data_IF_367414008452
#
_entry.id   IF_367414008452
#
_cell.length_a   1.000
_cell.length_b   1.000
_cell.length_c   1.000
_cell.angle_alpha   90.00
_cell.angle_beta   90.00
_cell.angle_gamma   90.00
#
_symmetry.space_group_name_H-M   'P 1'
#
loop_
_entity.id
_entity.type
_entity.pdbx_description
1 polymer ?
#
# COMPACT_ATOMS: atom_id res chain seq x y z
N UNK A 1 -7.61 -21.66 -13.39
CA UNK A 1 -6.00 -21.70 -13.11
C UNK A 1 -5.66 -20.08 -13.14
N UNK A 2 -4.95 -19.60 -13.00
CA UNK A 2 -4.32 -18.35 -12.59
C UNK A 2 -3.42 -18.02 -13.74
N UNK A 3 -3.11 -16.88 -14.60
CA UNK A 3 -2.31 -16.62 -15.77
C UNK A 3 -0.84 -16.76 -15.16
N UNK A 4 0.45 -17.34 -15.75
CA UNK A 4 1.22 -17.40 -15.63
C UNK A 4 2.39 -15.68 -15.14
N UNK A 5 2.20 -14.93 -16.02
CA UNK A 5 2.33 -13.62 -15.54
C UNK A 5 0.78 -12.75 -15.48
N UNK A 6 1.04 -11.46 -14.77
CA UNK A 6 0.05 -10.54 -14.30
C UNK A 6 0.33 -9.41 -14.29
N UNK A 7 0.05 -8.28 -15.31
CA UNK A 7 0.64 -6.73 -15.01
C UNK A 7 -0.75 -5.89 -15.46
N UNK A 8 -1.40 -5.30 -14.18
CA UNK A 8 -2.13 -4.14 -14.70
C UNK A 8 -1.60 -2.98 -15.18
N UNK A 9 -0.62 -2.66 -15.44
CA UNK A 9 0.11 -2.02 -16.60
C UNK A 9 -0.40 -1.40 -17.71
N UNK A 10 -0.15 -2.94 -18.44
CA UNK A 10 -1.10 -3.19 -19.46
C UNK A 10 -2.23 -2.68 -20.10
N UNK A 11 -2.95 -2.86 -18.95
CA UNK A 11 -4.27 -2.38 -18.87
C UNK A 11 -4.71 -1.21 -19.07
N UNK A 12 -3.91 0.16 -18.79
CA UNK A 12 -4.04 1.12 -18.62
C UNK A 12 -4.90 1.31 -17.61
N UNK A 13 -4.56 0.79 -16.30
CA UNK A 13 -5.70 0.96 -15.30
C UNK A 13 -4.28 1.36 -14.01
N UNK A 14 -3.26 1.84 -14.04
CA UNK A 14 -2.21 2.16 -13.22
C UNK A 14 -1.98 3.79 -13.74
N UNK A 15 -1.95 4.47 -12.58
CA UNK A 15 -1.29 5.46 -12.84
C UNK A 15 -0.31 5.81 -12.88
N UNK A 16 0.30 6.87 -13.39
CA UNK A 16 1.94 7.27 -13.24
C UNK A 16 2.49 7.48 -11.63
N UNK A 17 3.77 6.60 -11.56
CA UNK A 17 4.36 6.64 -10.62
C UNK A 17 4.75 8.35 -9.90
N UNK A 18 4.36 8.37 -7.95
CA UNK A 18 4.20 9.30 -7.54
C UNK A 18 5.77 9.61 -6.58
N UNK A 19 5.99 10.92 -5.67
CA UNK A 19 6.60 10.89 -5.22
C UNK A 19 6.64 11.68 -4.07
N UNK A 20 6.76 10.58 -2.72
CA UNK A 20 6.14 11.18 -1.42
C UNK A 20 7.78 11.70 -0.32
N UNK A 21 8.85 11.99 -1.04
CA UNK A 21 10.09 12.60 -0.88
C UNK A 21 9.84 12.40 0.04
N UNK A 22 10.77 13.48 1.52
CA UNK A 22 10.76 13.11 2.79
C UNK A 22 9.52 12.98 4.11
N UNK A 23 8.36 12.38 3.53
CA UNK A 23 7.19 12.71 4.10
C UNK A 23 6.86 10.86 4.68
N UNK A 24 6.39 10.67 5.50
CA UNK A 24 5.88 9.20 6.06
C UNK A 24 4.79 8.85 5.32
N UNK A 25 4.18 9.28 4.05
CA UNK A 25 3.47 8.82 3.54
C UNK A 25 2.94 7.95 2.54
N UNK A 26 3.77 6.66 2.80
CA UNK A 26 3.55 5.90 1.81
C UNK A 26 1.80 5.14 2.20
N UNK A 27 1.79 5.06 3.07
CA UNK A 27 0.16 4.81 3.16
C UNK A 27 -1.09 5.38 2.56
N UNK A 28 -1.41 6.40 2.25
CA UNK A 28 -1.65 7.20 1.66
C UNK A 28 -1.16 7.23 0.22
N UNK A 29 -0.41 7.06 -0.44
CA UNK A 29 0.18 6.54 -1.64
C UNK A 29 -0.29 5.46 -2.07
N UNK A 30 -0.02 4.60 -1.31
CA UNK A 30 -0.13 3.19 -1.67
C UNK A 30 -1.85 2.68 -1.43
N UNK A 31 -3.07 3.33 -1.03
CA UNK A 31 -3.72 3.54 -0.36
C UNK A 31 -4.67 4.09 -1.96
N UNK A 32 -4.38 5.21 -2.48
CA UNK A 32 -4.62 5.46 -3.42
C UNK A 32 -4.54 5.26 -4.91
N UNK A 33 -3.27 4.74 -4.91
CA UNK A 33 -2.46 4.06 -5.90
C UNK A 33 -3.52 2.61 -6.28
N UNK A 34 -3.85 2.11 -5.32
CA UNK A 34 -5.12 0.59 -5.70
C UNK A 34 -6.19 1.45 -5.83
N UNK A 35 -6.92 2.38 -5.00
CA UNK A 35 -8.36 3.29 -5.63
C UNK A 35 -8.12 3.38 -6.39
N UNK A 36 -7.43 4.39 -7.20
CA UNK A 36 -7.08 4.91 -8.92
C UNK A 36 -7.59 4.00 -9.94
N UNK A 37 -7.13 2.87 -9.64
CA UNK A 37 -6.71 1.17 -10.52
C UNK A 37 -8.08 0.69 -10.24
N UNK A 38 -8.86 0.47 -9.30
CA UNK A 38 -9.84 0.11 -8.73
C UNK A 38 -11.16 0.97 -9.54
N UNK A 39 -11.28 2.45 -9.13
CA UNK A 39 -12.07 3.18 -10.29
C UNK A 39 -11.66 3.27 -11.50
N UNK A 40 -10.76 2.88 -12.07
CA UNK A 40 -10.77 2.79 -13.33
C UNK A 40 -11.43 1.57 -14.01
N UNK A 41 -11.07 0.79 -13.19
CA UNK A 41 -11.55 -0.80 -13.59
C UNK A 41 -13.20 -0.37 -13.69
N UNK A 42 -13.92 -0.29 -12.28
CA UNK A 42 -14.91 0.17 -12.53
C UNK A 42 -15.98 1.00 -13.37
N UNK A 43 -14.65 1.90 -13.46
CA UNK A 43 -15.72 3.24 -14.43
C UNK A 43 -15.59 3.37 -15.77
N UNK A 44 -13.97 2.70 -16.07
CA UNK A 44 -13.03 2.93 -17.59
C UNK A 44 -12.72 4.07 -17.89
N UNK A 45 -12.69 4.71 -16.29
CA UNK A 45 -12.23 6.42 -15.99
C UNK A 45 -10.52 6.60 -15.50
N UNK A 46 -9.76 6.78 -15.39
CA UNK A 46 -8.38 6.56 -14.83
C UNK A 46 -8.31 8.24 -14.45
N UNK A 47 -8.83 8.15 -13.01
CA UNK A 47 -8.59 9.56 -12.08
C UNK A 47 -7.44 9.57 -11.71
N UNK A 48 -6.61 10.34 -10.90
CA UNK A 48 -5.44 10.73 -10.13
C UNK A 48 -6.57 11.81 -9.06
N UNK A 49 -6.28 10.79 -7.86
CA UNK A 49 -6.83 11.10 -6.13
C UNK A 49 -6.06 11.79 -5.61
N UNK A 50 -6.37 12.95 -4.88
CA UNK A 50 -5.43 13.94 -3.52
C UNK A 50 -4.68 12.92 -2.53
N UNK A 51 -3.61 12.65 -2.89
CA UNK A 51 -2.91 11.85 -1.77
C UNK A 51 -2.95 12.98 -0.35
N UNK A 52 -2.46 13.99 -0.47
CA UNK A 52 -2.42 15.43 0.19
C UNK A 52 -4.06 15.59 0.99
N UNK A 53 -4.96 15.12 0.79
CA UNK A 53 -6.16 15.18 1.26
C UNK A 53 -6.15 13.97 2.54
N UNK A 54 -5.50 12.88 2.58
CA UNK A 54 -5.37 11.64 2.86
C UNK A 54 -4.37 12.45 4.28
N UNK A 55 -3.60 12.73 4.07
CA UNK A 55 -2.37 13.27 4.60
C UNK A 55 -2.51 14.62 5.63
N UNK A 56 -3.41 15.28 5.26
CA UNK A 56 -4.16 16.43 5.74
C UNK A 56 -5.01 16.68 6.30
N UNK A 57 -6.04 15.49 6.07
CA UNK A 57 -7.57 15.72 7.07
C UNK A 57 -8.04 14.33 7.51
N UNK A 58 -6.96 13.16 7.25
CA UNK A 58 -7.30 12.19 7.52
C UNK A 58 -6.95 11.68 9.51
N UNK A 59 -7.89 11.61 10.74
CA UNK A 59 -7.44 11.47 12.30
C UNK A 59 -6.81 9.99 12.73
N UNK A 60 -6.16 10.21 12.93
CA UNK A 60 -4.93 8.85 13.92
C UNK A 60 -5.31 8.78 14.95
N UNK A 61 -6.51 9.08 16.28
CA UNK A 61 -6.18 8.81 17.35
C UNK A 61 -5.67 7.73 17.60
N UNK A 62 -5.90 6.29 17.29
CA UNK A 62 -5.12 5.07 17.75
C UNK A 62 -3.96 5.35 17.66
N UNK A 63 -3.08 6.18 16.75
CA UNK A 63 -1.84 6.12 16.65
C UNK A 63 -1.38 4.91 16.20
N UNK A 64 -2.15 4.52 14.72
CA UNK A 64 -1.89 3.31 14.17
C UNK A 64 -0.82 3.95 13.13
N UNK A 65 0.56 3.10 13.02
CA UNK A 65 1.34 2.95 11.77
C UNK A 65 2.33 4.44 12.42
N UNK A 66 1.88 4.86 13.15
CA UNK A 66 2.47 6.34 13.09
C UNK A 66 2.04 7.39 14.19
N UNK A 67 2.10 8.35 14.19
CA UNK A 67 1.21 9.51 14.66
C UNK A 67 0.17 10.56 13.78
N UNK A 68 0.13 10.12 12.57
CA UNK A 68 -0.64 10.29 11.41
C UNK A 68 0.21 10.90 10.37
N UNK A 69 -0.49 12.02 8.75
CA UNK A 69 0.35 12.18 8.26
C UNK A 69 1.74 11.89 7.33
N UNK A 70 2.63 12.68 7.69
CA UNK A 70 3.89 12.57 7.52
C UNK A 70 5.05 11.53 8.49
N UNK A 71 3.96 11.41 9.80
CA UNK A 71 4.09 10.16 10.52
C UNK A 71 4.73 9.00 10.48
N UNK A 72 3.93 8.81 9.37
CA UNK A 72 3.13 7.11 9.18
C UNK A 72 1.63 7.13 9.71
N UNK A 73 1.35 6.30 9.02
CA UNK A 73 -0.23 5.53 9.21
C UNK A 73 -0.44 4.73 8.60
N UNK A 74 -1.81 4.14 8.68
CA UNK A 74 -2.40 2.82 7.95
C UNK A 74 -3.16 2.67 6.63
N UNK A 75 -3.18 2.08 5.73
CA UNK A 75 -4.27 2.10 4.58
C UNK A 75 -5.18 1.70 4.85
N UNK A 76 -5.92 1.15 5.96
CA UNK A 76 -7.34 0.52 7.06
C UNK A 76 -7.87 2.23 6.98
N UNK A 77 -6.78 2.98 7.59
CA UNK A 77 -7.86 4.88 8.52
C UNK A 77 -7.99 5.48 7.11
N UNK A 78 -7.06 5.02 5.89
CA UNK A 78 -7.25 5.83 4.35
C UNK A 78 -8.59 5.19 3.73
N UNK A 79 -9.13 3.96 3.78
CA UNK A 79 -10.20 3.56 2.56
C UNK A 79 -11.36 3.87 4.22
N UNK A 80 -10.97 3.97 5.21
CA UNK A 80 -12.16 4.18 6.35
C UNK A 80 -12.81 5.66 6.14
N UNK A 81 -11.82 6.66 6.36
CA UNK A 81 -11.88 7.92 5.69
C UNK A 81 -12.67 7.94 4.28
N UNK A 82 -12.05 7.49 3.05
CA UNK A 82 -12.73 7.84 2.05
C UNK A 82 -14.27 7.20 1.80
N UNK A 83 -14.59 5.87 2.47
CA UNK A 83 -15.38 5.78 2.53
C UNK A 83 -16.80 6.91 3.13
N UNK A 84 -16.04 7.03 4.26
CA UNK A 84 -16.97 8.25 4.79
C UNK A 84 -17.32 9.42 4.02
N UNK A 85 -16.15 10.06 3.42
CA UNK A 85 -16.21 11.80 3.41
C UNK A 85 -15.69 11.54 1.90
N UNK A 86 -15.51 10.47 1.27
CA UNK A 86 -15.52 10.89 -0.58
C UNK A 86 -13.68 11.16 -0.49
N UNK A 87 -13.58 11.43 -1.89
CA UNK A 87 -11.47 11.74 -2.31
C UNK A 87 -12.04 12.64 -3.50
N UNK A 88 -11.42 13.79 -3.50
CA UNK A 88 -10.96 14.55 -4.33
C UNK A 88 -9.83 14.31 -5.39
N UNK A 89 -9.65 14.96 -6.36
CA UNK A 89 -8.65 14.75 -7.29
C UNK A 89 -7.26 15.90 -6.88
N UNK A 90 -6.36 15.07 -7.60
CA UNK A 90 -4.88 15.33 -7.21
C UNK A 90 -4.72 17.29 -7.36
N UNK A 91 -5.35 17.54 -8.61
CA UNK A 91 -5.71 19.07 -8.94
C UNK A 91 -6.86 19.64 -7.95
N UNK A 92 -7.37 19.75 -6.81
CA UNK A 92 -8.35 20.34 -6.06
C UNK A 92 -7.34 20.31 -4.60
N UNK A 93 -6.76 19.36 -4.34
CA UNK A 93 -5.64 19.19 -3.34
C UNK A 93 -4.57 18.89 -3.45
N UNK A 94 -2.97 19.45 -4.02
CA UNK A 94 -2.16 18.70 -4.82
C UNK A 94 -1.60 18.64 -3.65
N UNK A 95 -0.44 17.72 -4.03
CA UNK A 95 0.48 17.10 -2.83
C UNK A 95 1.65 18.53 -2.52
N UNK A 96 1.75 18.68 -1.36
CA UNK A 96 2.48 19.67 -0.48
C UNK A 96 3.54 18.86 0.01
N UNK A 97 3.19 17.98 0.78
CA UNK A 97 3.91 17.56 1.95
C UNK A 97 5.57 16.77 2.01
N UNK A 98 5.57 17.00 0.23
CA UNK A 98 6.99 16.25 -0.24
C UNK A 98 8.11 16.58 0.67
N UNK A 99 7.98 18.14 1.43
CA UNK A 99 9.69 17.84 1.83
C UNK A 99 9.13 17.61 3.58
N UNK A 100 8.38 16.49 4.10
CA UNK A 100 8.28 16.41 5.80
C UNK A 100 7.41 17.12 6.22
N UNK A 101 6.89 18.13 5.49
CA UNK A 101 5.91 18.99 6.05
C UNK A 101 4.29 18.96 6.53
N UNK A 102 3.63 19.77 7.73
CA UNK A 102 2.72 19.07 7.95
C UNK A 102 1.94 20.41 6.99
N UNK A 103 0.58 19.94 6.55
CA UNK A 103 -0.23 20.85 5.55
C UNK A 103 -1.76 20.67 6.37
N UNK A 104 -2.29 21.55 6.77
CA UNK A 104 -3.54 21.75 7.05
C UNK A 104 -4.62 21.30 6.61
N UNK A 105 -5.45 20.41 6.97
CA UNK A 105 -6.80 20.00 6.16
C UNK A 105 -7.48 21.64 5.38
N UNK A 106 -7.75 21.50 4.52
CA UNK A 106 -8.33 22.84 3.82
C UNK A 106 -9.38 22.39 2.96
N UNK A 107 -9.92 21.53 3.31
CA UNK A 107 -11.07 20.92 2.53
C UNK A 107 -12.27 21.44 3.16
N UNK A 108 -13.13 21.01 2.74
CA UNK A 108 -14.37 21.58 3.26
C UNK A 108 -15.59 20.82 3.03
N UNK A 109 -16.49 20.05 4.45
CA UNK A 109 -17.44 19.76 4.55
C UNK A 109 -18.58 20.20 3.75
N UNK A 110 -19.28 19.08 2.74
CA UNK A 110 -20.48 19.18 2.36
C UNK A 110 -21.51 18.79 3.45
N UNK A 111 -21.79 19.80 4.17
CA UNK A 111 -23.01 19.28 4.90
C UNK A 111 -24.43 18.57 4.75
N UNK A 112 -24.75 18.94 3.47
CA UNK A 112 -26.24 18.55 2.92
C UNK A 112 -25.80 17.13 2.18
N UNK A 113 -24.60 16.85 2.14
CA UNK A 113 -24.03 15.36 1.65
C UNK A 113 -23.56 14.65 2.61
N UNK A 114 -22.78 14.90 3.70
CA UNK A 114 -21.86 14.33 4.66
C UNK A 114 -20.65 13.87 4.21
N UNK A 115 -20.35 14.53 3.35
CA UNK A 115 -19.16 14.48 2.77
C UNK A 115 -17.97 15.66 1.87
N UNK A 116 -16.60 15.35 1.59
CA UNK A 116 -15.69 16.30 1.28
C UNK A 116 -16.81 17.08 0.15
N UNK A 117 -16.51 18.90 -0.01
CA UNK A 117 -17.06 19.31 -1.03
C UNK A 117 -16.63 19.39 -2.00
N UNK A 118 -16.72 18.56 -3.25
CA UNK A 118 -16.43 18.20 -4.55
C UNK A 118 -15.38 17.15 -4.53
N UNK A 119 -15.68 16.10 -3.41
CA UNK A 119 -15.56 14.44 -3.39
C UNK A 119 -15.33 14.19 -5.09
N UNK A 120 -14.99 13.53 -5.82
CA UNK A 120 -15.44 13.00 -6.88
C UNK A 120 -15.62 11.47 -7.33
N UNK A 121 -15.01 10.70 -6.26
CA UNK A 121 -15.37 9.40 -5.65
C UNK A 121 -15.64 8.69 -4.35
N UNK A 122 -16.00 7.70 -3.92
CA UNK A 122 -16.02 7.38 -2.81
C UNK A 122 -16.16 5.11 -3.09
N UNK A 123 -15.60 4.39 -2.00
CA UNK A 123 -16.13 3.36 -1.86
C UNK A 123 -16.68 3.25 -0.81
N UNK A 124 -17.47 1.54 -0.79
CA UNK A 124 -17.98 0.71 0.64
C UNK A 124 -17.28 0.80 1.62
N UNK A 125 -16.07 0.49 1.47
CA UNK A 125 -15.37 -0.21 2.24
C UNK A 125 -13.76 -0.56 2.05
N UNK A 126 -13.47 -1.72 2.78
CA UNK A 126 -12.49 -2.53 1.51
C UNK A 126 -12.33 -3.85 2.32
N UNK A 127 -11.89 -4.59 1.56
CA UNK A 127 -11.71 -6.24 1.83
C UNK A 127 -10.13 -6.68 2.60
N UNK A 128 -9.68 -6.96 3.57
CA UNK A 128 -8.35 -7.01 4.36
C UNK A 128 -8.60 -8.86 3.65
N UNK A 129 -6.83 -9.19 3.87
CA UNK A 129 -6.53 -10.20 2.67
C UNK A 129 -6.26 -11.12 4.28
N UNK A 130 -6.53 -12.38 4.06
CA UNK A 130 -5.84 -13.20 5.60
C UNK A 130 -4.41 -13.20 5.92
N UNK A 131 -4.29 -13.04 7.08
CA UNK A 131 -2.88 -12.07 7.06
C UNK A 131 -1.80 -13.38 6.94
N UNK A 132 -0.29 -13.31 5.72
CA UNK A 132 0.68 -14.65 5.88
C UNK A 132 0.30 -16.02 4.96
N UNK A 133 -0.57 -14.72 3.75
CA UNK A 133 -1.72 -15.72 2.83
C UNK A 133 -1.08 -15.72 1.27
N UNK A 134 0.05 -16.42 0.93
CA UNK A 134 0.41 -16.28 -0.48
C UNK A 134 -0.88 -16.66 -1.39
N UNK A 135 -1.50 -17.30 -1.20
CA UNK A 135 -2.52 -18.08 -1.97
C UNK A 135 -3.52 -16.72 -2.08
N UNK A 136 -4.09 -16.37 -1.29
CA UNK A 136 -4.78 -15.20 -1.00
C UNK A 136 -4.35 -14.30 -1.46
N UNK A 137 -3.34 -13.04 -1.29
CA UNK A 137 -2.92 -12.44 -2.24
C UNK A 137 -2.71 -12.54 -3.86
N UNK A 138 -2.17 -13.58 -4.06
CA UNK A 138 -1.92 -14.52 -5.92
C UNK A 138 -2.74 -14.41 -6.38
N UNK A 139 -4.01 -14.83 -5.86
CA UNK A 139 -5.44 -14.79 -5.97
C UNK A 139 -6.44 -13.77 -6.56
N UNK A 140 -6.07 -12.40 -5.17
CA UNK A 140 -6.46 -11.11 -5.27
C UNK A 140 -5.65 -10.24 -6.30
N UNK A 141 -4.79 -10.43 -6.53
CA UNK A 141 -3.93 -9.47 -7.41
C UNK A 141 -4.51 -9.86 -9.08
N UNK A 142 -4.82 -10.74 -9.01
CA UNK A 142 -5.00 -12.01 -10.38
C UNK A 142 -6.11 -11.58 -10.64
N UNK A 143 -7.55 -11.35 -9.56
CA UNK A 143 -8.72 -11.39 -10.13
C UNK A 143 -9.57 -9.81 -10.10
N UNK A 144 -8.89 -9.13 -9.17
CA UNK A 144 -9.37 -8.32 -8.61
C UNK A 144 -9.20 -6.72 -8.89
N UNK A 145 -7.90 -7.05 -9.08
CA UNK A 145 -6.95 -5.41 -9.52
C UNK A 145 -5.68 -5.18 -8.58
N UNK A 146 -5.26 -3.85 -8.51
CA UNK A 146 -4.16 -4.23 -8.12
C UNK A 146 -4.79 -3.49 -6.39
N UNK A 147 -3.32 -4.10 -5.26
CA UNK A 147 -3.92 -4.18 -4.16
C UNK A 147 -2.50 -3.47 -3.45
N UNK A 148 -2.96 -2.65 -2.27
CA UNK A 148 -2.35 -2.36 -1.09
C UNK A 148 -1.76 -2.98 -0.45
N UNK A 149 -0.43 -3.31 -0.01
CA UNK A 149 0.15 -4.14 0.63
C UNK A 149 1.51 -3.80 1.72
N UNK A 150 0.95 -3.79 3.09
CA UNK A 150 2.26 -3.86 3.86
C UNK A 150 3.59 -4.48 3.21
N UNK A 151 5.18 -4.22 3.46
CA UNK A 151 6.59 -4.67 3.22
C UNK A 151 7.27 -3.95 4.23
N UNK A 152 8.54 -4.75 4.59
CA UNK A 152 9.48 -4.56 5.22
C UNK A 152 10.39 -3.75 3.93
N UNK A 153 10.77 -2.29 3.85
CA UNK A 153 11.23 -1.74 2.69
C UNK A 153 12.64 -1.20 2.78
N UNK A 154 13.13 -1.36 4.42
CA UNK A 154 14.36 -0.51 5.33
C UNK A 154 15.61 -1.11 3.73
N UNK A 155 15.70 -2.02 3.36
CA UNK A 155 16.95 -2.84 2.17
C UNK A 155 16.82 -1.89 1.23
N UNK A 156 15.54 -1.08 0.94
CA UNK A 156 15.14 -1.06 -0.94
C UNK A 156 16.22 -0.35 -1.56
N UNK A 157 16.37 1.18 -0.82
CA UNK A 157 16.92 1.88 -1.10
C UNK A 157 18.27 2.05 -2.45
N UNK A 158 19.07 0.92 -2.17
CA UNK A 158 19.82 1.15 -3.24
C UNK A 158 19.46 0.45 -4.46
N UNK A 159 18.38 -0.11 -4.39
CA UNK A 159 17.39 -0.91 -6.01
C UNK A 159 17.41 -0.06 -7.22
N UNK A 160 18.16 -0.49 -8.21
CA UNK A 160 18.25 -0.24 -9.67
C UNK A 160 17.50 -1.21 -10.68
N UNK A 161 16.98 -2.40 -10.21
CA UNK A 161 16.79 -3.30 -11.32
C UNK A 161 16.93 -4.61 -11.06
N UNK A 162 16.48 -5.76 -11.66
CA UNK A 162 16.58 -7.01 -11.13
C UNK A 162 15.48 -7.55 -10.14
N UNK A 163 15.52 -9.08 -10.58
CA UNK A 163 14.51 -9.88 -8.98
C UNK A 163 15.35 -9.31 -7.80
N UNK A 164 14.66 -8.89 -6.66
CA UNK A 164 15.32 -7.75 -5.59
C UNK A 164 14.96 -8.97 -4.67
N UNK A 165 15.64 -9.30 -3.91
CA UNK A 165 16.09 -9.99 -2.66
C UNK A 165 16.93 -9.31 -1.62
N UNK A 166 16.26 -9.08 -0.09
CA UNK A 166 17.17 -8.55 1.03
C UNK A 166 18.42 -9.25 1.26
N UNK A 167 19.27 -8.46 0.93
CA UNK A 167 21.13 -9.08 1.21
C UNK A 167 21.22 -9.72 2.20
N UNK A 168 20.71 -9.79 3.73
CA UNK A 168 20.34 -10.92 4.69
C UNK A 168 18.72 -11.07 4.55
N UNK A 169 17.95 -12.08 4.24
CA UNK A 169 17.04 -12.30 4.77
C UNK A 169 16.50 -12.89 6.09
N UNK A 170 17.77 -13.09 6.67
CA UNK A 170 17.66 -13.65 8.13
C UNK A 170 17.62 -12.01 9.15
N UNK A 171 18.03 -10.42 8.65
CA UNK A 171 18.06 -9.68 9.66
C UNK A 171 16.27 -9.35 9.85
N UNK A 172 15.93 -8.96 11.70
CA UNK A 172 14.72 -8.02 11.23
C UNK A 172 14.33 -7.29 10.28
N UNK A 173 15.49 -6.41 10.08
CA UNK A 173 14.92 -5.20 9.07
C UNK A 173 14.42 -5.77 7.45
N UNK A 174 14.58 -7.50 6.97
CA UNK A 174 13.66 -7.85 6.02
C UNK A 174 11.93 -8.38 6.46
N UNK A 175 12.18 -8.00 7.97
CA UNK A 175 10.24 -8.28 8.20
C UNK A 175 10.13 -7.17 8.97
N UNK A 176 10.34 -6.18 9.50
CA UNK A 176 9.88 -4.94 10.08
C UNK A 176 9.14 -4.24 9.06
N UNK A 177 7.87 -4.29 8.85
CA UNK A 177 7.18 -3.81 8.15
C UNK A 177 6.82 -2.35 8.31
N UNK A 178 7.15 -1.57 7.12
CA UNK A 178 7.33 -0.07 7.68
C UNK A 178 6.99 0.84 6.05
N UNK A 179 6.26 0.35 5.25
CA UNK A 179 6.18 0.75 4.06
C UNK A 179 4.88 0.36 3.31
N UNK A 180 4.10 0.83 2.47
CA UNK A 180 3.10 0.73 2.22
C UNK A 180 3.22 0.88 0.67
N UNK A 181 2.69 0.08 0.16
CA UNK A 181 3.07 -0.10 -2.08
C UNK A 181 1.90 -0.45 -2.28
N UNK A 182 1.70 -0.36 -3.87
CA UNK A 182 0.54 -1.44 -4.63
C UNK A 182 1.19 -2.56 -5.67
N UNK A 183 0.35 -3.28 -5.07
CA UNK A 183 1.07 -5.08 -5.91
C UNK A 183 0.25 -4.54 -6.81
N UNK A 184 0.92 -4.32 -8.20
CA UNK A 184 0.19 -4.20 -9.81
C UNK A 184 0.40 -5.56 -10.53
N UNK A 185 0.46 -6.44 -10.29
CA UNK A 185 1.41 -7.81 -10.75
C UNK A 185 1.81 -8.68 -10.12
N UNK A 186 2.53 -10.04 -10.74
CA UNK A 186 3.62 -11.17 -11.19
C UNK A 186 4.15 -11.21 -12.53
N UNK A 187 5.12 -11.79 -12.17
CA UNK A 187 5.69 -12.77 -13.36
C UNK A 187 6.88 -13.90 -13.06
N UNK A 188 7.62 -14.19 -13.84
CA UNK A 188 8.98 -14.77 -14.00
C UNK A 188 9.87 -13.93 -14.90
N UNK A 189 10.90 -13.72 -14.31
CA UNK A 189 12.34 -13.16 -15.30
C UNK A 189 12.83 -13.96 -16.11
N UNK A 190 12.92 -13.65 -17.78
CA UNK A 190 13.07 -14.51 -18.80
C UNK A 190 14.86 -14.97 -18.75
N UNK A 191 15.81 -14.13 -17.78
CA UNK A 191 17.04 -14.29 -18.28
C UNK A 191 17.65 -14.93 -16.71
N UNK A 192 16.89 -15.00 -15.60
CA UNK A 192 17.39 -15.45 -14.58
C UNK A 192 16.03 -17.19 -14.08
N UNK A 193 15.01 -16.93 -14.49
CA UNK A 193 13.86 -18.02 -14.66
C UNK A 193 13.55 -17.70 -13.14
N UNK A 194 13.54 -16.16 -12.42
CA UNK A 194 12.94 -16.18 -10.78
C UNK A 194 11.89 -15.60 -10.80
N UNK A 195 10.44 -16.28 -9.82
CA UNK A 195 9.76 -15.81 -10.27
C UNK A 195 9.65 -14.37 -8.75
N UNK A 196 8.79 -13.77 -9.46
CA UNK A 196 8.41 -12.10 -8.80
C UNK A 196 6.99 -11.62 -8.83
N UNK A 197 7.23 -10.67 -7.78
CA UNK A 197 6.04 -9.92 -7.62
C UNK A 197 6.47 -8.34 -8.26
N UNK A 198 5.31 -8.10 -8.81
CA UNK A 198 5.49 -6.39 -9.95
C UNK A 198 5.04 -5.60 -8.39
N UNK A 199 5.92 -4.82 -7.89
CA UNK A 199 5.33 -3.63 -6.89
C UNK A 199 5.57 -2.83 -7.65
N UNK A 200 4.64 -1.44 -7.41
CA UNK A 200 4.54 0.14 -7.75
C UNK A 200 5.27 0.94 -6.18
N UNK A 201 6.34 1.54 -6.57
CA UNK A 201 6.84 2.40 -5.16
C UNK A 201 6.13 4.02 -5.23
N UNK A 202 6.45 4.78 -4.36
CA UNK A 202 6.10 6.57 -4.34
C UNK A 202 7.60 7.02 -3.83
N UNK A 203 8.74 6.38 -4.64
CA UNK A 203 9.83 7.00 -4.63
C UNK A 203 10.44 7.44 -5.58
N UNK A 204 9.46 8.20 -6.43
CA UNK A 204 10.09 8.57 -7.36
C UNK A 204 9.98 7.91 -8.96
N UNK A 205 10.17 8.22 -10.14
CA UNK A 205 10.07 7.57 -11.22
C UNK A 205 11.57 7.35 -11.29
N UNK A 206 12.33 7.66 -10.94
CA UNK A 206 13.73 7.27 -11.00
C UNK A 206 14.35 6.35 -10.28
N UNK A 207 13.50 6.08 -9.19
CA UNK A 207 14.06 5.10 -8.43
C UNK A 207 13.52 4.24 -9.03
N UNK A 208 14.60 2.38 -8.75
CA UNK A 208 14.22 1.23 -9.36
C UNK A 208 14.21 1.20 -10.99
N UNK A 209 13.09 0.09 -10.81
CA UNK A 209 12.73 0.09 -12.35
C UNK A 209 11.68 1.00 -12.86
N UNK A 210 11.77 2.32 -12.90
CA UNK A 210 11.07 3.75 -13.47
C UNK A 210 10.13 3.56 -12.14
N UNK A 211 10.44 3.28 -11.03
CA UNK A 211 9.27 3.52 -9.82
C UNK A 211 8.74 2.35 -9.56
N UNK A 212 9.26 0.91 -10.10
CA UNK A 212 8.81 0.10 -9.32
C UNK A 212 10.16 -0.94 -9.02
N UNK A 213 9.40 -2.14 -8.12
CA UNK A 213 10.48 -3.17 -7.91
C UNK A 213 9.91 -4.44 -8.45
N UNK A 214 10.77 -5.16 -8.90
CA UNK A 214 10.53 -7.06 -8.81
C UNK A 214 10.70 -7.34 -7.22
N UNK A 215 9.99 -7.63 -6.41
CA UNK A 215 10.53 -8.55 -5.69
C UNK A 215 10.58 -10.14 -5.71
N UNK A 216 11.22 -11.00 -5.03
CA UNK A 216 11.64 -11.92 -5.11
C UNK A 216 10.35 -12.98 -4.82
N UNK A 217 9.23 -13.51 -5.38
CA UNK A 217 8.32 -14.80 -5.19
C UNK A 217 8.42 -15.79 -5.17
N UNK A 218 8.40 -16.11 -3.91
CA UNK A 218 8.37 -17.96 -3.43
C UNK A 218 7.06 -18.50 -3.11
N UNK A 219 6.67 -19.59 -3.69
CA UNK A 219 5.54 -20.53 -3.42
C UNK A 219 5.41 -21.29 -2.33
N UNK A 220 5.18 -20.63 -1.06
CA UNK A 220 5.69 -21.77 -0.09
C UNK A 220 5.34 -23.63 -0.07
N UNK A 221 4.68 -23.95 -0.97
CA UNK A 221 4.04 -25.05 -1.52
C UNK A 221 5.12 -25.83 -2.15
N UNK A 222 6.27 -24.75 -2.50
CA UNK A 222 7.56 -25.13 -3.46
C UNK A 222 8.76 -25.37 -2.44
N UNK A 223 8.59 -24.94 -1.21
CA UNK A 223 9.84 -24.74 -0.67
C UNK A 223 10.34 -25.94 0.31
N UNK A 224 11.17 -26.11 0.84
CA UNK A 224 11.56 -27.48 1.61
C UNK A 224 11.04 -27.25 3.22
N UNK A 225 10.80 -26.12 3.61
CA UNK A 225 10.29 -25.23 5.02
C UNK A 225 10.03 -24.28 4.33
N UNK A 226 8.36 -24.03 4.46
CA UNK A 226 7.77 -23.28 4.31
C UNK A 226 8.32 -21.63 5.30
N UNK A 227 8.58 -21.57 6.38
CA UNK A 227 8.95 -20.83 7.37
C UNK A 227 10.22 -20.29 7.30
N UNK A 228 10.91 -20.26 6.32
CA UNK A 228 12.34 -20.22 5.92
C UNK A 228 12.47 -18.54 5.21
N UNK A 229 10.76 -18.20 4.96
CA UNK A 229 10.26 -17.71 3.90
C UNK A 229 9.96 -15.99 5.13
N UNK A 230 9.81 -16.32 6.38
CA UNK A 230 9.15 -15.94 7.02
C UNK A 230 9.86 -15.64 8.58
N UNK A 231 9.74 -14.12 9.12
CA UNK A 231 10.38 -13.66 9.82
C UNK A 231 9.36 -13.00 11.35
N UNK A 232 9.74 -12.24 12.05
CA UNK A 232 9.40 -11.19 13.42
C UNK A 232 9.79 -10.11 13.27
N UNK A 233 8.69 -9.15 12.40
CA UNK A 233 8.89 -7.68 12.91
C UNK A 233 8.60 -7.39 14.68
N UNK A 234 9.92 -7.08 14.36
CA UNK A 234 10.04 -6.07 16.30
C UNK A 234 9.88 -5.27 16.18
N UNK A 235 9.23 -4.25 15.38
CA UNK A 235 9.12 -2.99 15.74
C UNK A 235 7.09 -2.42 15.12
N UNK A 236 6.13 -3.60 15.11
CA UNK A 236 5.03 -3.02 14.65
C UNK A 236 4.10 -1.89 14.78
N UNK A 237 4.64 -0.97 15.07
CA UNK A 237 4.35 0.20 15.01
C UNK A 237 4.84 1.43 14.02
N UNK A 238 5.50 1.12 13.60
CA UNK A 238 6.25 1.36 12.23
C UNK A 238 5.29 1.19 11.23
N UNK A 239 4.58 -0.10 11.31
CA UNK A 239 3.63 -1.10 9.90
C UNK A 239 2.32 -0.45 10.91
N UNK A 240 1.56 -1.68 10.89
CA UNK A 240 -0.03 -1.81 10.79
C UNK A 240 -0.42 -1.52 12.20
N UNK A 241 0.62 -1.41 13.48
CA UNK A 241 0.13 -1.71 14.94
C UNK A 241 -0.39 -0.46 15.09
N UNK A 242 -1.32 -0.43 16.19
CA UNK A 242 -1.89 0.76 16.87
C UNK A 242 -1.25 0.73 18.33
N UNK A 243 -0.65 2.22 18.58
CA UNK A 243 -0.57 2.33 20.29
C UNK A 243 -1.30 2.44 21.14
N UNK A 244 -2.72 2.96 20.81
CA UNK A 244 -4.11 2.81 21.50
C UNK A 244 -5.12 1.75 20.74
N UNK A 245 -6.17 1.59 21.99
CA UNK A 245 -7.46 0.75 21.96
C UNK A 245 -8.37 2.10 21.46
N UNK A 246 -9.12 1.31 20.87
CA UNK A 246 -10.61 2.36 20.81
C UNK A 246 -11.43 3.16 21.95
N UNK A 247 -10.79 2.92 23.29
CA UNK A 247 -10.96 3.86 24.33
C UNK A 247 -9.90 4.43 24.64
N UNK A 248 -8.79 4.61 23.91
CA UNK A 248 -7.58 5.13 24.28
C UNK A 248 -6.64 5.04 25.21
N UNK A 249 -6.67 3.63 25.46
CA UNK A 249 -5.91 3.08 26.56
C UNK A 249 -5.04 2.76 25.58
N UNK A 250 -3.25 2.55 25.88
CA UNK A 250 -2.30 2.13 25.61
C UNK A 250 -2.19 0.85 25.27
N UNK A 251 -1.43 0.17 24.07
CA UNK A 251 -1.38 -1.10 23.64
C UNK A 251 -0.21 -1.75 23.61
N UNK A 252 -0.07 -2.60 23.88
CA UNK A 252 2.02 -3.16 23.54
C UNK A 252 1.78 -4.46 22.50
N UNK A 253 1.48 -3.90 21.32
CA UNK A 253 1.43 -5.52 20.32
C UNK A 253 2.69 -6.31 20.53
N UNK A 254 2.34 -7.55 21.06
CA UNK A 254 3.32 -8.63 20.77
C UNK A 254 4.28 -8.45 19.23
N UNK A 255 5.40 -9.00 19.18
CA UNK A 255 6.31 -9.18 17.77
C UNK A 255 5.31 -10.11 16.96
N UNK A 256 5.31 -9.47 15.55
CA UNK A 256 4.05 -10.06 14.62
C UNK A 256 5.22 -10.97 13.74
N UNK A 257 4.91 -12.44 13.66
CA UNK A 257 5.11 -13.09 12.36
C UNK A 257 4.84 -12.31 11.11
N UNK A 258 6.13 -12.36 10.45
CA UNK A 258 5.28 -12.15 8.93
C UNK A 258 5.99 -12.83 8.16
N UNK A 259 5.50 -12.90 6.75
CA UNK A 259 5.98 -13.82 5.65
C UNK A 259 6.10 -13.42 4.49
N UNK A 260 6.87 -14.27 3.79
CA UNK A 260 7.13 -13.45 2.06
C UNK A 260 8.34 -12.86 1.90
N UNK A 261 8.98 -12.95 0.98
CA UNK A 261 10.23 -11.62 1.03
C UNK A 261 9.99 -10.49 1.57
N UNK A 262 10.83 -9.76 1.80
CA UNK A 262 10.19 -8.50 2.97
C UNK A 262 8.81 -8.26 2.98
N UNK A 263 7.98 -9.35 4.13
CA UNK A 263 6.80 -9.55 4.32
C UNK A 263 5.70 -9.01 3.45
N UNK A 264 5.97 -9.52 2.20
CA UNK A 264 5.00 -9.45 1.00
C UNK A 264 3.50 -9.84 1.40
N UNK A 265 3.33 -11.08 2.07
CA UNK A 265 2.11 -11.53 2.35
C UNK A 265 1.60 -11.23 3.56
N UNK A 266 2.23 -10.62 4.38
CA UNK A 266 1.90 -9.85 5.81
C UNK A 266 0.11 -9.38 5.79
N UNK A 267 0.31 -8.37 4.98
CA UNK A 267 -0.89 -7.81 5.13
C UNK A 267 -1.22 -7.28 3.74
N UNK A 268 -2.69 -7.08 3.48
CA UNK A 268 -3.08 -6.55 1.99
C UNK A 268 -4.50 -6.64 2.04
N UNK A 269 -5.14 -5.16 1.36
CA UNK A 269 -6.42 -4.48 1.11
C UNK A 269 -6.49 -4.17 0.20
N UNK A 270 -7.67 -4.76 -0.55
CA UNK A 270 -8.36 -4.16 -1.41
C UNK A 270 -9.69 -3.29 -1.13
N UNK A 271 -9.81 -2.32 -2.23
CA UNK A 271 -10.84 -1.26 -2.35
C UNK A 271 -12.12 -1.90 -2.26
N UNK A 272 -13.11 -1.72 -1.61
CA UNK A 272 -14.40 -2.43 -2.54
C UNK A 272 -15.32 -1.11 -2.65
N UNK A 273 -16.43 -1.17 -3.81
CA UNK A 273 -17.74 -0.77 -3.85
C UNK A 273 -17.08 0.71 -4.22
N UNK A 274 -16.02 0.82 -4.89
CA UNK A 274 -15.45 2.30 -5.95
C UNK A 274 -16.72 2.60 -6.81
N UNK A 275 -16.66 4.00 -6.69
CA UNK A 275 -17.56 4.76 -7.86
C UNK A 275 -17.59 5.90 -7.67
N UNK A 276 -17.63 6.95 -8.89
CA UNK A 276 -18.03 8.06 -8.88
C UNK A 276 -19.01 8.73 -8.16
N UNK A 277 -18.88 10.07 -7.25
CA UNK A 277 -20.12 10.81 -6.36
C UNK A 277 -20.57 12.06 -7.21
#
# INVERSE_FOLDING_TARGET
TLPAEMDWRDMQVVTPVKDQGGCGSCWAFGAIGALESHIALQTGLLYTFSTQELVSCVPNPQECGGDGGCTGSTEQIAYDYIAKEGIVEEWQFGYQSYHGKKVECTLVEDEDKGTIKGAIATIDGYAALPVNDYTALMNAVAKHGPIVIGVAASTWGLYKGGVFSPPNPNEPKAFDINHAVVLVGYGTDKETGEDYWLIRNSWSPKWGEKGYIRLKRQDPATMDNPDDDCGMDVTPFDGDACKKDENGKPVDPPNIKVCGTCGAYYSGLIPVGGRLV
#
